data_IF_808459308667
#
_entry.id   IF_808459308667
#
_cell.length_a   1.000
_cell.length_b   1.000
_cell.length_c   1.000
_cell.angle_alpha   90.00
_cell.angle_beta   90.00
_cell.angle_gamma   90.00
#
_symmetry.space_group_name_H-M   'P 1'
#
loop_
_entity.id
_entity.type
_entity.pdbx_description
1 polymer ?
#
# COMPACT_ATOMS: atom_id res chain seq x y z
N UNK A 1 4.73 5.49 10.72
CA UNK A 1 4.59 4.22 10.16
C UNK A 1 5.91 3.36 10.10
N UNK A 2 6.11 2.30 10.57
CA UNK A 2 7.45 1.54 10.70
C UNK A 2 7.81 1.42 9.07
N UNK A 3 8.94 1.44 9.05
CA UNK A 3 9.85 0.88 7.95
C UNK A 3 9.08 -0.07 7.13
N UNK A 4 8.78 -1.56 7.84
CA UNK A 4 8.31 -2.46 7.74
C UNK A 4 6.97 -2.55 6.52
N UNK A 5 6.39 -1.69 7.18
CA UNK A 5 4.62 -1.21 6.40
C UNK A 5 4.83 -0.46 5.55
N UNK A 6 6.01 0.66 5.31
CA UNK A 6 6.15 1.42 3.83
C UNK A 6 6.72 0.55 3.15
N UNK A 7 7.35 -0.26 3.23
CA UNK A 7 8.27 -1.38 2.42
C UNK A 7 7.53 -2.09 1.50
N UNK A 8 6.59 -2.28 2.58
CA UNK A 8 5.03 -3.60 2.41
C UNK A 8 4.16 -3.23 1.29
N UNK A 9 3.86 -2.15 1.58
CA UNK A 9 3.23 -0.83 0.78
C UNK A 9 4.16 -0.65 -0.21
N UNK A 10 5.11 0.08 -0.72
CA UNK A 10 6.00 -0.37 -1.99
C UNK A 10 5.75 -1.52 -2.81
N UNK A 11 6.21 -2.59 -2.33
CA UNK A 11 6.48 -3.92 -2.89
C UNK A 11 5.03 -4.35 -3.81
N UNK A 12 3.58 -4.09 -2.81
CA UNK A 12 2.33 -4.30 -3.23
C UNK A 12 2.37 -3.68 -4.35
N UNK A 13 3.00 -2.59 -4.66
CA UNK A 13 2.15 -1.38 -5.65
C UNK A 13 3.06 -1.99 -6.34
N UNK A 14 4.48 -2.26 -6.82
CA UNK A 14 5.47 -2.06 -7.62
C UNK A 14 5.38 -3.09 -7.88
N UNK A 15 5.75 -4.59 -7.35
CA UNK A 15 5.79 -5.98 -7.40
C UNK A 15 4.35 -7.01 -7.28
N UNK A 16 3.31 -5.96 -7.04
CA UNK A 16 2.33 -7.17 -6.56
C UNK A 16 1.54 -7.57 -7.84
N UNK A 17 0.03 -7.88 -7.63
CA UNK A 17 -0.14 -9.04 -8.74
C UNK A 17 -1.00 -8.85 -10.12
N UNK A 18 -0.79 -6.85 -9.23
CA UNK A 18 -1.62 -6.18 -10.79
C UNK A 18 -0.41 -4.95 -11.40
N UNK A 19 -0.38 -4.38 -12.48
CA UNK A 19 0.60 -3.83 -13.02
C UNK A 19 0.46 -2.38 -12.60
N UNK A 20 1.42 -1.70 -12.02
CA UNK A 20 1.19 -0.14 -11.76
C UNK A 20 0.50 0.97 -12.22
N UNK A 21 0.08 0.48 -13.65
CA UNK A 21 -0.80 1.60 -14.50
C UNK A 21 -2.16 1.48 -14.46
N UNK A 22 -1.93 -0.16 -14.35
CA UNK A 22 -3.66 0.03 -13.92
C UNK A 22 -4.22 -0.31 -12.35
N UNK A 23 -3.08 -0.38 -11.23
CA UNK A 23 -3.85 0.02 -10.17
C UNK A 23 -3.94 1.44 -10.22
N UNK A 24 -2.83 2.35 -11.05
CA UNK A 24 -3.00 3.58 -10.53
C UNK A 24 -4.23 4.45 -11.04
N UNK A 25 -4.68 3.78 -12.22
CA UNK A 25 -5.84 4.03 -13.07
C UNK A 25 -6.92 3.80 -12.16
N UNK A 26 -7.32 2.70 -11.35
CA UNK A 26 -8.35 2.18 -10.85
C UNK A 26 -8.68 3.37 -9.09
N UNK A 27 -7.30 3.44 -8.74
CA UNK A 27 -7.45 4.38 -7.78
C UNK A 27 -6.99 5.93 -8.13
N UNK A 28 -7.93 6.35 -9.14
CA UNK A 28 -7.83 7.20 -9.63
C UNK A 28 -6.67 8.44 -9.79
N UNK A 29 -5.34 7.93 -9.84
CA UNK A 29 -3.69 8.86 -10.08
C UNK A 29 -3.61 8.56 -11.24
N UNK A 30 -1.90 9.43 -11.51
CA UNK A 30 -1.35 8.48 -12.56
C UNK A 30 0.09 7.69 -12.22
N UNK A 31 0.08 7.04 -12.65
CA UNK A 31 1.25 5.70 -12.35
C UNK A 31 2.75 6.61 -11.30
N UNK A 32 3.07 7.57 -12.12
CA UNK A 32 4.20 8.43 -11.18
C UNK A 32 3.62 9.00 -10.21
N UNK A 33 2.44 10.00 -10.29
CA UNK A 33 1.73 10.23 -8.61
C UNK A 33 1.98 9.01 -7.49
N UNK A 34 1.35 7.61 -8.12
CA UNK A 34 1.34 6.41 -6.99
C UNK A 34 2.53 6.12 -6.78
N UNK A 35 3.52 6.21 -7.36
CA UNK A 35 5.07 5.45 -7.08
C UNK A 35 5.45 7.03 -6.49
N UNK A 36 5.38 7.97 -6.53
CA UNK A 36 5.66 8.93 -5.22
C UNK A 36 5.04 8.78 -4.15
N UNK A 37 4.02 8.58 -3.63
CA UNK A 37 2.95 8.57 -2.80
C UNK A 37 3.68 7.34 -1.57
N UNK A 38 3.86 6.42 -2.43
CA UNK A 38 4.17 4.92 -1.90
C UNK A 38 5.32 4.84 -1.73
N UNK A 39 6.87 5.84 -1.82
CA UNK A 39 8.24 5.88 -2.04
C UNK A 39 8.53 6.40 -0.40
N UNK A 40 8.76 5.34 0.30
CA UNK A 40 9.72 5.59 1.66
C UNK A 40 10.72 6.46 1.50
N UNK A 41 11.93 6.61 0.56
CA UNK A 41 12.82 7.39 0.81
C UNK A 41 12.39 9.27 0.06
N UNK A 42 11.07 9.27 -0.23
CA UNK A 42 10.36 10.55 -0.57
C UNK A 42 9.61 11.01 0.78
N UNK A 43 10.42 11.80 2.05
CA UNK A 43 9.65 12.10 3.58
C UNK A 43 8.27 13.16 3.03
N UNK A 44 8.41 13.57 1.92
CA UNK A 44 6.99 14.49 1.70
C UNK A 44 6.19 14.14 1.25
N UNK A 45 6.23 12.68 0.54
CA UNK A 45 4.94 11.87 -0.13
C UNK A 45 4.26 11.17 0.99
N UNK A 46 3.01 11.40 0.89
CA UNK A 46 2.01 10.29 1.62
C UNK A 46 0.77 9.80 1.31
N UNK A 47 0.74 8.81 1.48
CA UNK A 47 -0.47 7.85 0.72
C UNK A 47 -1.45 7.84 2.11
N UNK A 48 -3.07 8.28 1.45
CA UNK A 48 -3.84 8.43 1.63
C UNK A 48 -4.61 6.99 2.53
N UNK A 49 -5.37 6.93 3.92
CA UNK A 49 -5.78 6.02 4.10
C UNK A 49 -6.88 4.91 2.97
N UNK A 50 -7.58 6.11 2.33
CA UNK A 50 -8.42 5.36 1.21
C UNK A 50 -7.75 4.65 -0.05
N UNK A 51 -6.99 5.40 0.02
CA UNK A 51 -6.04 5.14 -0.93
C UNK A 51 -5.49 3.54 -0.92
N UNK A 52 -4.71 3.45 0.34
CA UNK A 52 -3.75 1.95 0.98
C UNK A 52 -5.09 1.16 0.89
N UNK A 53 -6.12 1.32 1.44
CA UNK A 53 -7.82 0.41 1.49
C UNK A 53 -7.84 -0.10 -0.17
N UNK A 54 -8.38 0.77 -0.83
CA UNK A 54 -8.48 0.27 -2.18
C UNK A 54 -7.27 -0.23 -2.91
N UNK A 55 -5.75 -0.03 -2.50
CA UNK A 55 -4.90 -0.97 -2.92
C UNK A 55 -5.19 -2.32 -2.34
N UNK A 56 -5.14 -2.59 -1.37
CA UNK A 56 -5.49 -3.65 -0.42
C UNK A 56 -6.86 -4.51 -1.15
N UNK A 57 -7.84 -3.93 -1.20
CA UNK A 57 -9.21 -4.49 -2.28
C UNK A 57 -8.44 -4.83 -3.53
N UNK A 58 -8.09 -4.11 -4.19
CA UNK A 58 -7.73 -4.23 -5.65
C UNK A 58 -6.59 -5.52 -5.74
N UNK A 59 -5.89 -5.61 -5.30
CA UNK A 59 -4.22 -6.43 -5.18
C UNK A 59 -4.28 -7.67 -4.92
N UNK A 60 -5.72 -7.64 -3.66
CA UNK A 60 -5.96 -8.63 -2.50
C UNK A 60 -4.77 -8.83 -1.41
N UNK A 61 -3.30 -8.21 -1.93
CA UNK A 61 -2.89 -7.95 -0.67
C UNK A 61 -2.85 -7.45 0.39
N UNK A 62 -3.17 -7.85 1.70
CA UNK A 62 -3.37 -7.34 2.88
C UNK A 62 -2.39 -7.40 3.94
N UNK A 63 -0.65 -8.02 3.38
CA UNK A 63 0.00 -7.88 4.22
C UNK A 63 0.42 -6.22 4.62
N UNK A 64 0.73 -5.39 4.47
CA UNK A 64 0.71 -3.78 5.17
C UNK A 64 -0.07 -3.56 6.21
N UNK A 65 -1.75 -4.38 6.40
CA UNK A 65 -3.00 -4.48 7.11
C UNK A 65 -2.19 -5.23 8.46
N UNK A 66 -1.82 -6.43 8.02
CA UNK A 66 -1.38 -7.39 8.98
C UNK A 66 0.34 -7.06 10.17
N UNK A 67 0.52 -6.43 9.50
CA UNK A 67 1.79 -5.61 9.62
C UNK A 67 1.98 -4.13 10.61
N UNK A 68 0.36 -3.80 10.28
CA UNK A 68 0.20 -2.55 10.80
C UNK A 68 -1.05 -3.19 12.28
N UNK A 69 -1.57 -4.29 12.16
CA UNK A 69 -2.47 -5.37 14.05
C UNK A 69 -0.62 -5.35 14.33
N UNK A 70 0.25 -6.26 14.01
CA UNK A 70 1.53 -6.44 14.71
C UNK A 70 1.95 -5.40 15.29
N UNK A 71 1.64 -4.09 14.64
CA UNK A 71 2.53 -2.89 15.13
C UNK A 71 1.46 -2.43 16.63
N UNK A 72 0.21 -2.97 16.78
CA UNK A 72 -0.80 -2.58 17.50
C UNK A 72 -1.21 -3.59 18.58
N UNK A 73 -0.17 -4.72 18.53
CA UNK A 73 -0.39 -5.96 19.27
C UNK A 73 -1.76 -6.55 19.04
N UNK A 74 -2.31 -6.30 17.36
CA UNK A 74 -3.30 -7.19 17.56
C UNK A 74 -2.96 -8.02 16.21
N UNK A 75 -3.66 -9.22 16.56
CA UNK A 75 -3.54 -10.01 15.38
C UNK A 75 -4.71 -10.28 14.48
N UNK A 76 -4.35 -9.84 13.04
CA UNK A 76 -5.42 -9.92 11.97
C UNK A 76 -6.16 -11.76 11.66
N UNK A 77 -7.12 -11.99 12.38
CA UNK A 77 -7.82 -13.18 11.44
C UNK A 77 -9.16 -13.12 10.26
N UNK A 78 -9.37 -13.41 9.79
CA UNK A 78 -10.20 -13.90 8.48
C UNK A 78 -11.61 -14.56 9.24
N UNK A 79 -12.58 -14.45 8.79
CA UNK A 79 -13.74 -15.22 8.71
C UNK A 79 -14.11 -15.81 7.82
#
# INVERSE_FOLDING_TARGET
MSEKIERAIQDLVINGPVPVEVLAEKVGKSAKTLLREVNPDDPKAKLGAETLMEIMRITGGVEPLKLMAEELDFTLEFE
#
